data_IF_169878793013
#
_entry.id   IF_169878793013
#
_cell.length_a   1.000
_cell.length_b   1.000
_cell.length_c   1.000
_cell.angle_alpha   90.00
_cell.angle_beta   90.00
_cell.angle_gamma   90.00
#
_symmetry.space_group_name_H-M   'P 1'
#
loop_
_entity.id
_entity.type
_entity.pdbx_description
1 polymer ?
#
# COMPACT_ATOMS: atom_id res chain seq x y z
N UNK A 1 -7.87 -11.23 13.18
CA UNK A 1 -6.26 -11.06 13.05
C UNK A 1 -6.65 -10.85 11.87
N UNK A 2 -6.75 -9.65 10.75
CA UNK A 2 -6.82 -9.21 9.05
C UNK A 2 -5.77 -10.28 8.62
N UNK A 3 -6.27 -11.07 7.85
CA UNK A 3 -6.06 -11.70 6.60
C UNK A 3 -6.46 -11.30 5.23
N UNK A 4 -5.56 -11.55 4.22
CA UNK A 4 -5.63 -10.94 2.62
C UNK A 4 -6.78 -11.42 2.46
N UNK A 5 -7.42 -12.10 2.44
CA UNK A 5 -9.17 -12.43 2.17
C UNK A 5 -9.87 -11.04 2.57
N UNK A 6 -9.61 -10.71 3.53
CA UNK A 6 -10.54 -9.63 4.20
C UNK A 6 -10.38 -8.09 4.25
N UNK A 7 -8.82 -7.57 3.05
CA UNK A 7 -8.16 -6.72 2.85
C UNK A 7 -9.35 -6.37 1.25
N UNK A 8 -9.30 -5.33 1.17
CA UNK A 8 -10.19 -4.69 -0.18
C UNK A 8 -9.41 -4.28 -1.18
N UNK A 9 -9.74 -4.22 -2.46
CA UNK A 9 -9.19 -4.18 -3.28
C UNK A 9 -7.96 -3.02 -3.22
N UNK A 10 -9.01 -2.13 -2.63
CA UNK A 10 -7.98 -0.71 -2.94
C UNK A 10 -6.72 -0.74 -1.63
N UNK A 11 -7.29 -1.57 -0.75
CA UNK A 11 -6.26 -1.59 0.72
C UNK A 11 -4.70 -3.04 -0.54
N UNK A 12 -5.17 -3.59 -1.16
CA UNK A 12 -4.36 -4.25 -1.73
C UNK A 12 -3.65 -3.52 -2.37
N UNK A 13 -3.55 -2.97 -3.61
CA UNK A 13 -3.32 -2.18 -4.34
C UNK A 13 -2.51 -0.64 -3.47
N UNK A 14 -2.68 -0.44 -2.38
CA UNK A 14 -2.02 0.47 -1.62
C UNK A 14 -0.51 -0.65 -0.89
N UNK A 15 -0.85 -1.62 -0.58
CA UNK A 15 0.65 -1.98 -0.14
C UNK A 15 1.26 -2.90 -1.38
N UNK A 16 0.50 -3.18 -2.43
CA UNK A 16 1.46 -2.95 -3.61
C UNK A 16 2.61 -2.18 -3.94
N UNK A 17 1.46 -0.92 -3.80
CA UNK A 17 2.16 0.48 -4.19
C UNK A 17 3.35 1.09 -3.76
N UNK A 18 3.46 1.02 -1.89
CA UNK A 18 3.82 1.00 -1.01
C UNK A 18 4.96 -0.11 -1.39
N UNK A 19 4.99 -1.49 -1.37
CA UNK A 19 6.12 -2.37 -1.47
C UNK A 19 7.34 -2.26 -2.79
N UNK A 20 6.47 -1.32 -3.72
CA UNK A 20 7.01 -0.79 -4.87
C UNK A 20 7.95 0.76 -4.79
N UNK A 21 7.84 1.22 -3.60
CA UNK A 21 8.59 2.57 -3.96
C UNK A 21 9.49 2.21 -3.58
N UNK A 22 10.45 1.57 -3.15
CA UNK A 22 11.50 1.37 -3.31
C UNK A 22 12.13 1.62 -1.51
N UNK A 23 11.42 2.02 -1.13
CA UNK A 23 11.00 2.92 0.48
C UNK A 23 10.30 2.32 1.46
N UNK A 24 9.73 1.34 0.75
CA UNK A 24 8.48 0.79 1.27
C UNK A 24 7.37 1.47 1.99
N UNK A 25 7.27 2.46 1.92
CA UNK A 25 6.21 3.93 1.73
C UNK A 25 5.43 4.58 0.67
N UNK A 26 4.46 5.15 0.90
CA UNK A 26 3.28 6.37 0.99
C UNK A 26 4.01 7.58 1.35
N UNK A 27 4.12 8.31 0.19
CA UNK A 27 4.45 9.80 0.56
C UNK A 27 3.32 10.82 0.64
N UNK A 28 2.30 11.71 1.32
CA UNK A 28 1.90 12.59 1.17
C UNK A 28 1.62 13.97 0.17
N UNK A 29 0.81 13.97 -0.83
CA UNK A 29 0.38 14.50 -1.80
C UNK A 29 -0.73 15.62 -1.38
N UNK A 30 -0.71 16.79 -2.52
CA UNK A 30 -2.20 17.20 -2.33
C UNK A 30 -3.64 17.01 -2.81
N UNK A 31 -3.42 15.37 -3.04
CA UNK A 31 -4.24 14.61 -3.16
C UNK A 31 -5.25 13.18 -2.50
N UNK A 32 -3.56 13.17 -1.37
CA UNK A 32 -4.10 12.41 -0.90
C UNK A 32 -2.01 11.46 -0.52
N UNK A 33 -2.01 10.25 -0.70
CA UNK A 33 -1.05 9.19 -0.25
C UNK A 33 -0.61 8.64 -2.15
N UNK A 34 1.14 8.43 -2.10
CA UNK A 34 0.98 8.06 -3.41
C UNK A 34 2.56 7.32 -2.92
N UNK A 35 2.48 6.02 -3.84
CA UNK A 35 4.31 5.66 -3.74
C UNK A 35 5.00 6.19 -4.58
N UNK A 36 6.06 6.91 -4.35
CA UNK A 36 7.01 7.08 -5.29
C UNK A 36 8.42 6.11 -5.22
N UNK A 37 8.14 5.58 -6.60
CA UNK A 37 9.21 4.74 -7.01
C UNK A 37 10.27 5.49 -7.46
N UNK A 38 11.54 5.29 -6.92
CA UNK A 38 12.61 5.96 -7.85
C UNK A 38 12.50 7.11 -8.62
N UNK A 39 11.82 8.20 -8.63
CA UNK A 39 12.00 9.12 -9.19
C UNK A 39 10.50 8.90 -10.13
N UNK A 40 9.89 8.18 -10.13
CA UNK A 40 8.24 8.16 -11.11
C UNK A 40 7.39 7.62 -10.18
N UNK A 41 6.43 9.41 -10.12
CA UNK A 41 5.23 8.77 -8.71
C UNK A 41 4.25 8.09 -9.73
N UNK A 42 3.88 6.92 -8.90
CA UNK A 42 2.69 6.11 -9.32
C UNK A 42 1.95 7.04 -9.65
N UNK A 43 0.71 6.89 -10.40
CA UNK A 43 -0.14 7.25 -10.83
C UNK A 43 -1.74 7.05 -9.87
N UNK A 44 -1.64 6.35 -9.11
CA UNK A 44 -2.55 5.76 -7.67
C UNK A 44 -2.27 6.92 -6.60
N UNK A 45 -3.83 7.86 -6.61
CA UNK A 45 -3.62 8.33 -5.49
C UNK A 45 -4.50 7.21 -4.59
N UNK A 46 -3.95 7.47 -3.23
CA UNK A 46 -4.66 6.68 -2.23
C UNK A 46 -5.14 7.76 -1.39
N UNK A 47 -6.86 7.95 -0.43
CA UNK A 47 -7.29 8.80 0.51
C UNK A 47 -6.66 8.69 1.74
N UNK A 48 -6.11 9.98 2.42
CA UNK A 48 -6.13 10.03 4.06
C UNK A 48 -6.83 8.90 5.00
N UNK A 49 -8.53 8.81 4.49
CA UNK A 49 -9.15 7.75 4.83
C UNK A 49 -8.92 6.35 4.74
N UNK A 50 -8.41 6.04 3.63
CA UNK A 50 -7.59 4.39 3.37
C UNK A 50 -6.89 4.21 4.11
N UNK A 51 -5.39 5.18 4.08
CA UNK A 51 -4.49 4.61 4.50
C UNK A 51 -4.60 4.98 6.20
N UNK A 52 -5.46 5.71 6.78
CA UNK A 52 -5.60 6.05 8.66
C UNK A 52 -6.75 4.62 8.55
N UNK A 53 -7.25 4.07 7.85
CA UNK A 53 -7.89 2.61 8.40
C UNK A 53 -6.79 1.37 8.09
N UNK A 54 -5.80 1.46 7.21
CA UNK A 54 -4.17 0.77 7.19
C UNK A 54 -3.51 0.80 8.29
N UNK A 55 -3.63 1.80 8.89
CA UNK A 55 -2.79 2.64 10.07
C UNK A 55 -3.36 1.41 11.41
N UNK A 56 -5.00 1.83 11.42
CA UNK A 56 -5.52 1.05 12.58
C UNK A 56 -5.81 -0.23 12.33
N UNK A 57 -5.16 -0.87 11.50
CA UNK A 57 -4.97 -2.28 11.28
C UNK A 57 -3.72 -2.60 10.97
N UNK A 58 -3.00 -2.16 11.41
CA UNK A 58 -1.20 -2.43 11.56
C UNK A 58 -0.46 -2.77 10.40
N UNK A 59 -0.99 -2.20 9.25
CA UNK A 59 -0.41 -2.15 8.24
C UNK A 59 0.56 -1.41 7.72
N UNK A 60 0.23 0.26 7.93
CA UNK A 60 1.23 0.97 7.76
C UNK A 60 1.09 1.61 9.28
N UNK A 61 2.87 2.08 9.63
CA UNK A 61 3.00 3.16 10.47
C UNK A 61 3.19 4.44 9.98
N UNK A 62 2.63 5.30 10.42
CA UNK A 62 2.64 6.87 10.13
C UNK A 62 3.67 7.99 11.18
N UNK A 63 4.16 8.30 10.51
CA UNK A 63 5.56 9.66 10.73
C UNK A 63 4.55 10.37 12.23
N UNK A 64 3.18 11.05 11.97
CA UNK A 64 2.91 11.62 12.59
C UNK A 64 1.34 11.25 12.55
N UNK A 65 0.51 10.97 14.02
CA UNK A 65 -0.75 11.02 14.11
C UNK A 65 -1.54 12.27 12.89
N UNK A 66 -1.21 13.17 13.47
CA UNK A 66 -2.02 14.73 13.33
C UNK A 66 -2.01 14.74 12.22
N UNK A 67 -0.62 15.16 11.53
CA UNK A 67 -0.77 15.40 9.95
C UNK A 67 0.17 14.53 9.53
N UNK A 68 0.47 13.17 9.01
CA UNK A 68 1.08 12.41 8.57
C UNK A 68 1.89 12.61 7.60
N UNK A 69 3.26 12.71 7.04
CA UNK A 69 3.46 13.25 5.74
C UNK A 69 3.79 11.37 5.35
N UNK A 70 3.65 10.65 5.71
CA UNK A 70 4.28 9.15 5.60
C UNK A 70 3.65 8.36 5.82
N UNK A 71 3.27 7.08 5.17
CA UNK A 71 3.13 5.92 5.47
C UNK A 71 4.18 5.13 5.61
N UNK A 72 4.87 4.50 5.76
CA UNK A 72 5.51 3.07 5.91
C UNK A 72 4.89 1.60 6.34
N UNK A 73 5.35 1.40 5.62
CA UNK A 73 4.64 -0.48 5.76
C UNK A 73 5.07 -1.01 7.17
N UNK A 74 4.78 -1.33 8.18
CA UNK A 74 4.87 -2.43 9.18
C UNK A 74 5.41 -3.82 8.27
N UNK A 75 6.47 -4.46 9.24
CA UNK A 75 6.65 -5.68 9.10
C UNK A 75 5.19 -6.69 8.17
N UNK A 76 4.20 -6.50 8.94
CA UNK A 76 3.06 -7.31 8.83
C UNK A 76 2.79 -6.59 7.42
N UNK A 77 2.44 -5.17 7.38
CA UNK A 77 1.87 -4.85 5.87
C UNK A 77 2.78 -5.74 5.24
N UNK A 78 4.29 -5.48 4.82
CA UNK A 78 5.01 -5.99 4.14
C UNK A 78 4.63 -7.46 4.23
N UNK A 79 4.32 -8.49 4.96
CA UNK A 79 4.61 -9.64 4.51
C UNK A 79 3.22 -10.16 3.68
N UNK A 80 2.29 -8.96 4.41
CA UNK A 80 0.57 -9.19 3.27
C UNK A 80 1.19 -8.72 1.56
N UNK A 81 1.73 -7.79 1.58
CA UNK A 81 2.07 -7.46 0.14
C UNK A 81 3.14 -8.00 -0.35
N UNK A 82 3.99 -9.02 0.39
CA UNK A 82 5.15 -10.10 -0.39
C UNK A 82 3.72 -11.47 -0.89
N UNK A 83 2.90 -11.70 0.34
CA UNK A 83 2.25 -12.84 -0.32
C UNK A 83 1.09 -12.30 -1.17
N UNK A 84 0.51 -11.38 -1.31
CA UNK A 84 -0.02 -10.54 -2.39
C UNK A 84 0.33 -10.70 -3.94
N UNK A 85 1.85 -10.46 -3.92
CA UNK A 85 3.19 -10.35 -4.88
C UNK A 85 3.39 -12.00 -5.33
N UNK A 86 2.94 -12.48 -4.38
CA UNK A 86 3.53 -14.27 -4.81
C UNK A 86 1.77 -15.02 -5.48
N UNK A 87 0.79 -14.16 -5.05
CA UNK A 87 -0.41 -14.64 -5.68
C UNK A 87 -0.83 -14.04 -6.81
N UNK A 88 -0.18 -12.60 -7.17
CA UNK A 88 -0.52 -12.23 -8.41
C UNK A 88 0.80 -12.67 -9.74
N UNK A 89 2.19 -13.18 -9.26
CA UNK A 89 2.72 -13.99 -9.89
C UNK A 89 2.18 -15.06 -10.34
N UNK A 90 1.38 -16.11 -9.18
CA UNK A 90 1.22 -17.22 -9.72
C UNK A 90 -0.19 -17.46 -10.57
N UNK A 91 -0.98 -16.33 -10.58
CA UNK A 91 -2.34 -15.95 -11.51
C UNK A 91 -1.52 -15.67 -12.65
N UNK A 92 -1.55 -16.58 -14.40
CA UNK A 92 -1.30 -15.76 -15.21
C UNK A 92 -2.72 -14.77 -15.53
N UNK A 93 -1.82 -13.77 -16.38
CA UNK A 93 -2.96 -12.95 -17.22
C UNK A 93 -4.11 -13.07 -17.42
N UNK A 94 -4.88 -13.54 -17.23
CA UNK A 94 -6.09 -14.27 -17.61
C UNK A 94 -6.63 -12.64 -18.23
N UNK A 95 -7.17 -12.54 -19.55
CA UNK A 95 -6.94 -11.40 -20.77
C UNK A 95 -6.20 -10.58 -21.09
N UNK A 96 -5.68 -11.22 -22.17
CA UNK A 96 -4.50 -10.32 -23.59
C UNK A 96 -5.13 -11.25 -24.36
N UNK A 97 -7.02 -11.04 -25.15
CA UNK A 97 -7.59 -11.85 -26.01
C UNK A 97 -7.96 -10.71 -26.88
#
# INVERSE_FOLDING_TARGET
>A
MIQLADLSQLQREALLAAKTSGSGSLQRTCGGFQAVASGSPSSTIFTSRLVRAMYRSFLFVLDDESFPREAKLTTRGSALADLLQAQLSRQPKAGAA
#
